data_IF_472606023226
#
_entry.id   IF_472606023226
#
_cell.length_a   1.000
_cell.length_b   1.000
_cell.length_c   1.000
_cell.angle_alpha   90.00
_cell.angle_beta   90.00
_cell.angle_gamma   90.00
#
_symmetry.space_group_name_H-M   'P 1'
#
loop_
_entity.id
_entity.type
_entity.pdbx_description
1 polymer ?
#
# COMPACT_ATOMS: atom_id res chain seq x y z
N UNK A 1 21.32 -47.12 34.24
CA UNK A 1 22.07 -46.27 32.82
C UNK A 1 21.65 -45.05 32.11
N UNK A 2 21.85 -44.35 32.46
CA UNK A 2 21.05 -43.35 32.06
C UNK A 2 21.28 -42.69 30.69
N UNK A 3 20.26 -42.98 29.18
CA UNK A 3 20.95 -42.40 28.19
C UNK A 3 20.93 -40.93 28.14
N UNK A 4 22.15 -40.12 28.06
CA UNK A 4 22.12 -38.59 27.59
C UNK A 4 22.03 -38.54 26.70
N UNK A 5 20.44 -37.75 26.05
CA UNK A 5 20.20 -37.09 24.79
C UNK A 5 20.89 -36.28 24.74
N UNK A 6 22.07 -36.52 23.40
CA UNK A 6 23.09 -35.27 23.22
C UNK A 6 21.49 -34.32 22.20
N UNK A 7 21.10 -32.96 22.81
CA UNK A 7 20.26 -32.06 21.72
C UNK A 7 21.34 -31.21 21.57
N UNK A 8 21.12 -31.70 19.72
CA UNK A 8 22.07 -31.11 18.37
C UNK A 8 21.70 -29.40 18.40
N UNK A 9 22.23 -28.74 19.17
CA UNK A 9 21.99 -27.27 19.03
C UNK A 9 22.62 -26.78 18.25
N UNK A 10 21.98 -26.39 17.00
CA UNK A 10 22.37 -26.23 15.41
C UNK A 10 21.92 -24.57 15.32
N UNK A 11 23.06 -24.46 15.50
CA UNK A 11 22.98 -22.47 15.47
C UNK A 11 22.34 -21.88 13.61
N UNK A 12 22.11 -20.67 13.71
CA UNK A 12 22.20 -20.67 12.64
C UNK A 12 23.46 -19.97 11.63
N UNK A 13 23.43 -19.55 10.67
CA UNK A 13 24.43 -19.97 9.75
C UNK A 13 24.52 -18.11 8.86
N UNK A 14 25.58 -17.30 8.99
CA UNK A 14 25.40 -16.43 8.21
C UNK A 14 25.03 -16.14 6.67
N UNK A 15 25.45 -17.52 6.19
CA UNK A 15 24.79 -17.47 4.84
C UNK A 15 23.22 -17.34 4.33
N UNK A 16 22.56 -18.41 5.96
CA UNK A 16 21.09 -18.05 5.81
C UNK A 16 20.71 -16.91 6.10
N UNK A 17 21.36 -15.96 6.94
CA UNK A 17 20.87 -14.40 7.08
C UNK A 17 20.75 -13.40 5.92
N UNK A 18 22.01 -13.95 5.36
CA UNK A 18 22.33 -13.21 4.17
C UNK A 18 21.48 -13.47 2.98
N UNK A 19 21.15 -14.25 2.91
CA UNK A 19 20.28 -15.14 1.72
C UNK A 19 18.71 -14.08 2.45
N UNK A 20 18.37 -14.36 3.37
CA UNK A 20 17.44 -13.99 3.15
C UNK A 20 17.02 -12.30 3.70
N UNK A 21 17.84 -11.71 3.68
CA UNK A 21 18.40 -10.11 3.22
C UNK A 21 18.18 -9.81 2.07
N UNK A 22 19.00 -10.34 1.37
CA UNK A 22 18.91 -10.28 0.00
C UNK A 22 17.43 -10.42 -0.98
N UNK A 23 16.62 -11.84 -0.63
CA UNK A 23 15.06 -11.62 -0.88
C UNK A 23 14.12 -10.28 -0.36
N UNK A 24 14.22 -9.81 0.93
CA UNK A 24 13.91 -9.07 1.42
C UNK A 24 13.98 -7.47 0.62
N UNK A 25 15.33 -7.19 0.52
CA UNK A 25 15.56 -6.55 -0.37
C UNK A 25 14.98 -6.04 -1.47
N UNK A 26 14.90 -7.28 -2.30
CA UNK A 26 14.22 -6.88 -3.82
C UNK A 26 12.58 -7.28 -3.65
N UNK A 27 12.28 -7.57 -2.82
CA UNK A 27 10.62 -7.39 -2.23
C UNK A 27 9.90 -6.18 -1.78
N UNK A 28 11.53 -5.32 -1.19
CA UNK A 28 10.83 -3.91 -0.53
C UNK A 28 11.34 -2.82 -1.70
N UNK A 29 12.28 -3.42 -2.86
CA UNK A 29 12.28 -2.21 -3.95
C UNK A 29 11.27 -2.13 -4.87
N UNK A 30 10.69 -3.46 -4.81
CA UNK A 30 9.38 -3.17 -5.81
C UNK A 30 8.36 -2.85 -5.19
N UNK A 31 8.06 -3.01 -3.98
CA UNK A 31 6.77 -3.26 -3.09
C UNK A 31 6.73 -1.18 -2.57
N UNK A 32 8.06 -0.52 -2.44
CA UNK A 32 7.77 1.10 -1.91
C UNK A 32 7.44 2.10 -3.15
N UNK A 33 7.89 1.61 -4.36
CA UNK A 33 7.30 2.19 -5.43
C UNK A 33 5.96 2.12 -5.87
N UNK A 34 5.37 0.96 -5.74
CA UNK A 34 3.95 0.25 -6.32
C UNK A 34 3.40 1.31 -5.07
N UNK A 35 3.48 1.25 -3.82
CA UNK A 35 2.63 1.48 -2.72
C UNK A 35 2.65 3.12 -3.06
N UNK A 36 3.42 3.80 -3.46
CA UNK A 36 3.21 4.92 -3.66
C UNK A 36 2.37 5.80 -5.27
N UNK A 37 2.63 4.86 -5.96
CA UNK A 37 1.59 5.01 -7.32
C UNK A 37 0.29 4.62 -7.04
N UNK A 38 0.26 3.61 -6.07
CA UNK A 38 -0.89 3.06 -5.46
C UNK A 38 -1.53 4.45 -4.79
N UNK A 39 -1.16 4.34 -4.11
CA UNK A 39 -1.81 5.90 -3.12
C UNK A 39 -2.26 6.95 -4.20
N UNK A 40 -1.70 7.39 -5.14
CA UNK A 40 -1.80 8.48 -5.93
C UNK A 40 -2.79 8.03 -6.86
N UNK A 41 -2.76 6.92 -7.51
CA UNK A 41 -3.99 6.80 -8.05
C UNK A 41 -5.46 6.54 -7.25
N UNK A 42 -5.21 6.18 -6.05
CA UNK A 42 -6.49 6.31 -4.92
C UNK A 42 -7.10 7.76 -4.62
N UNK A 43 -6.06 8.99 -4.51
CA UNK A 43 -6.56 10.15 -4.24
C UNK A 43 -7.04 10.82 -5.79
N UNK A 44 -6.00 10.24 -6.77
CA UNK A 44 -7.00 11.19 -7.90
C UNK A 44 -8.16 10.54 -8.08
N UNK A 45 -8.44 9.16 -8.00
CA UNK A 45 -9.80 8.75 -8.22
C UNK A 45 -10.97 9.29 -6.94
N UNK A 46 -10.35 9.46 -5.68
CA UNK A 46 -11.56 10.38 -4.65
C UNK A 46 -11.32 11.69 -5.46
N UNK A 47 -10.76 12.03 -6.01
CA UNK A 47 -10.83 13.72 -5.96
C UNK A 47 -11.79 13.85 -7.48
N UNK A 48 -11.19 12.71 -8.40
CA UNK A 48 -12.31 13.14 -9.44
C UNK A 48 -13.86 12.34 -9.25
N UNK A 49 -14.01 11.98 -7.95
CA UNK A 49 -15.34 11.09 -7.77
C UNK A 49 -16.45 12.53 -6.77
N UNK A 50 -15.36 13.32 -6.51
CA UNK A 50 -15.82 14.01 -5.20
C UNK A 50 -16.03 15.35 -6.69
N UNK A 51 -15.04 16.03 -7.48
CA UNK A 51 -15.68 16.63 -8.33
C UNK A 51 -16.83 16.83 -9.34
N UNK A 52 -16.96 15.05 -9.66
CA UNK A 52 -18.16 14.71 -10.01
C UNK A 52 -19.71 14.90 -9.55
N UNK A 53 -19.50 14.51 -8.28
CA UNK A 53 -20.62 14.70 -7.05
C UNK A 53 -20.50 16.34 -7.15
N UNK A 54 -19.91 17.51 -6.95
CA UNK A 54 -19.82 18.49 -7.05
C UNK A 54 -20.66 19.54 -8.11
N UNK A 55 -20.39 18.67 -9.34
CA UNK A 55 -20.40 19.43 -10.80
C UNK A 55 -21.97 18.79 -10.67
N UNK A 56 -22.50 17.56 -10.24
CA UNK A 56 -24.01 17.68 -9.91
C UNK A 56 -24.76 17.97 -9.41
N UNK A 57 -23.63 18.62 -8.18
CA UNK A 57 -24.78 19.57 -7.78
C UNK A 57 -24.87 20.96 -7.71
N UNK A 58 -23.96 21.35 -8.38
CA UNK A 58 -23.89 22.54 -9.43
C UNK A 58 -25.03 22.97 -10.58
N UNK A 59 -25.28 21.80 -11.13
CA UNK A 59 -25.94 21.59 -12.01
C UNK A 59 -27.61 21.36 -11.85
N UNK A 60 -27.74 21.00 -10.35
CA UNK A 60 -28.85 21.09 -10.07
C UNK A 60 -29.62 21.90 -9.11
N UNK A 61 -28.60 22.89 -8.77
CA UNK A 61 -29.10 24.30 -7.94
C UNK A 61 -29.06 25.36 -8.98
N UNK A 62 -28.00 25.26 -10.20
CA UNK A 62 -28.51 26.26 -11.49
C UNK A 62 -29.76 25.50 -11.96
N UNK A 63 -30.35 24.50 -12.10
CA UNK A 63 -31.63 23.85 -12.90
C UNK A 63 -32.28 24.57 -12.27
N UNK A 64 -32.70 24.62 -10.47
CA UNK A 64 -33.62 25.29 -9.78
C UNK A 64 -33.48 26.52 -10.05
N UNK A 65 -32.54 27.69 -9.79
CA UNK A 65 -32.07 28.92 -9.39
C UNK A 65 -32.02 29.74 -11.02
N UNK A 66 -31.80 29.07 -11.89
CA UNK A 66 -31.01 30.07 -13.53
C UNK A 66 -29.51 30.81 -12.92
N UNK A 67 -29.34 30.19 -11.93
CA UNK A 67 -27.71 30.91 -11.79
C UNK A 67 -26.75 29.85 -11.11
N UNK A 68 -25.66 29.90 -10.69
CA UNK A 68 -24.57 29.25 -10.14
C UNK A 68 -24.44 29.60 -8.67
N UNK A 69 -24.22 28.93 -7.96
CA UNK A 69 -23.88 29.55 -6.10
C UNK A 69 -22.40 30.42 -6.20
N UNK A 70 -22.86 31.38 -6.45
CA UNK A 70 -21.84 32.66 -6.55
C UNK A 70 -21.99 33.65 -4.92
#
# INVERSE_FOLDING_TARGET
MRQRVLKNERGFTFIELLLVTAIIGILVAIAIPMLTNYRNKVYNAAATSDLRVAKVSLEAHFSEKDHYPY
#
